data_IF_172194893360
#
_entry.id   IF_172194893360
#
_cell.length_a   1.000
_cell.length_b   1.000
_cell.length_c   1.000
_cell.angle_alpha   90.00
_cell.angle_beta   90.00
_cell.angle_gamma   90.00
#
_symmetry.space_group_name_H-M   'P 1'
#
loop_
_entity.id
_entity.type
_entity.pdbx_description
1 polymer ?
#
# COMPACT_ATOMS: atom_id res chain seq x y z
N UNK A 1 -54.56 25.77 14.57
CA UNK A 1 -53.88 25.56 13.37
C UNK A 1 -52.78 25.67 14.09
N UNK A 2 -51.39 24.54 13.79
CA UNK A 2 -49.64 24.42 13.97
C UNK A 2 -49.60 24.62 13.11
N UNK A 3 -48.82 25.25 12.17
CA UNK A 3 -47.93 25.20 10.78
C UNK A 3 -46.89 24.15 11.42
N UNK A 4 -46.55 22.67 10.69
CA UNK A 4 -45.63 21.99 11.01
C UNK A 4 -44.49 22.52 9.81
N UNK A 5 -43.13 22.72 10.65
CA UNK A 5 -41.94 23.17 10.14
C UNK A 5 -41.25 21.71 9.57
N UNK A 6 -41.69 21.50 8.56
CA UNK A 6 -40.18 20.22 7.89
C UNK A 6 -39.04 20.92 7.48
N UNK A 7 -38.19 20.66 8.51
CA UNK A 7 -36.85 20.58 8.18
C UNK A 7 -36.50 19.89 7.66
N UNK A 8 -36.22 19.96 6.18
CA UNK A 8 -35.01 19.57 5.39
C UNK A 8 -33.69 19.36 5.90
N UNK A 9 -33.17 18.46 6.04
CA UNK A 9 -31.90 18.14 6.32
C UNK A 9 -31.12 17.79 5.17
N UNK A 10 -30.55 18.72 4.91
CA UNK A 10 -29.52 18.53 3.27
C UNK A 10 -28.80 17.51 3.60
N UNK A 11 -28.47 16.95 3.50
CA UNK A 11 -27.24 15.81 3.23
C UNK A 11 -26.42 16.45 2.23
N UNK A 12 -25.42 17.18 2.90
CA UNK A 12 -23.96 17.16 1.81
C UNK A 12 -23.32 15.99 1.10
N UNK A 13 -23.75 15.89 0.20
CA UNK A 13 -22.66 14.72 0.11
C UNK A 13 -21.41 15.38 -0.41
N UNK A 14 -20.36 14.81 0.33
CA UNK A 14 -18.88 14.97 0.23
C UNK A 14 -18.84 14.19 -1.19
N UNK A 15 -18.88 15.17 -2.03
CA UNK A 15 -17.63 14.50 -3.57
C UNK A 15 -16.51 14.02 -3.17
N UNK A 16 -16.55 12.32 -2.97
CA UNK A 16 -15.33 12.04 -2.77
C UNK A 16 -14.20 12.71 -3.98
N UNK A 17 -13.47 13.26 -3.83
CA UNK A 17 -12.41 14.07 -4.83
C UNK A 17 -11.43 12.80 -5.13
N UNK A 18 -11.94 12.28 -6.85
CA UNK A 18 -11.08 11.04 -7.07
C UNK A 18 -9.41 11.73 -7.37
N UNK A 19 -9.01 11.45 -6.86
CA UNK A 19 -7.53 11.95 -6.70
C UNK A 19 -6.93 10.87 -8.09
N UNK A 20 -5.92 11.53 -9.17
CA UNK A 20 -5.14 11.26 -9.99
C UNK A 20 -4.33 11.99 -10.49
N UNK A 21 -3.43 11.59 -11.10
CA UNK A 21 -2.50 12.57 -12.22
C UNK A 21 -1.49 11.43 -13.38
N UNK A 22 -2.44 12.68 -14.67
CA UNK A 22 -1.87 12.32 -15.83
C UNK A 22 -0.59 11.95 -16.09
N UNK A 23 0.66 13.23 -15.60
CA UNK A 23 2.09 12.76 -15.17
C UNK A 23 2.56 11.80 -14.16
N UNK A 24 2.03 10.63 -14.08
CA UNK A 24 2.47 9.45 -13.22
C UNK A 24 3.69 8.92 -13.65
N UNK A 25 4.54 8.46 -12.54
CA UNK A 25 5.73 7.59 -12.71
C UNK A 25 6.61 6.79 -11.61
N UNK A 26 7.06 5.97 -11.91
CA UNK A 26 7.65 5.04 -10.62
C UNK A 26 9.07 5.31 -10.56
N UNK A 27 8.88 6.19 -10.61
CA UNK A 27 10.44 7.15 -10.00
C UNK A 27 10.56 7.61 -8.86
N UNK A 28 11.66 8.23 -8.22
CA UNK A 28 11.62 9.01 -6.85
C UNK A 28 11.16 10.45 -7.43
N UNK A 29 10.27 11.11 -6.34
CA UNK A 29 9.78 12.51 -6.83
C UNK A 29 8.83 12.57 -7.69
N UNK A 30 8.61 11.59 -8.44
CA UNK A 30 6.99 11.01 -9.12
C UNK A 30 5.88 11.37 -7.77
N UNK A 31 4.75 11.47 -8.31
CA UNK A 31 3.57 10.60 -7.96
C UNK A 31 3.35 9.36 -8.59
N UNK A 32 2.68 8.24 -7.94
CA UNK A 32 3.46 6.76 -8.35
C UNK A 32 1.64 6.74 -9.57
N UNK A 33 2.28 5.81 -10.61
CA UNK A 33 0.67 5.34 -11.79
C UNK A 33 -0.13 4.59 -10.79
N UNK A 34 -1.21 4.78 -10.39
CA UNK A 34 -2.11 3.60 -9.67
C UNK A 34 -2.19 2.41 -10.16
N UNK A 35 -2.71 1.71 -9.49
CA UNK A 35 -2.99 0.33 -9.68
C UNK A 35 -4.34 -0.12 -8.39
N UNK A 36 -5.22 -0.62 -9.37
CA UNK A 36 -6.37 -1.49 -8.70
C UNK A 36 -6.13 -3.16 -7.93
N UNK A 37 -6.18 -3.84 -7.12
CA UNK A 37 -5.66 -5.05 -6.63
C UNK A 37 -6.93 -5.70 -6.05
N UNK A 38 -6.99 -6.87 -5.98
CA UNK A 38 -7.81 -7.32 -4.25
C UNK A 38 -7.21 -7.52 -3.63
N UNK A 39 -7.39 -7.24 -2.31
CA UNK A 39 -7.16 -7.25 -1.12
C UNK A 39 -7.40 -9.12 -0.38
N UNK A 40 -7.39 -9.20 0.69
CA UNK A 40 -7.24 -10.91 1.33
C UNK A 40 -9.25 -10.61 1.50
N UNK A 41 -9.63 -9.93 1.96
CA UNK A 41 -10.75 -9.72 1.82
C UNK A 41 -12.06 -9.82 0.42
N UNK A 42 -10.99 -10.00 -0.82
CA UNK A 42 -11.83 -9.93 -2.18
C UNK A 42 -12.25 -8.09 -2.42
N UNK A 43 -11.69 -7.46 -1.77
CA UNK A 43 -12.51 -6.11 -2.27
C UNK A 43 -11.41 -5.29 -3.14
N UNK A 44 -12.14 -4.52 -4.28
CA UNK A 44 -10.96 -3.31 -4.61
C UNK A 44 -10.00 -2.42 -3.95
N UNK A 45 -9.01 -2.63 -3.99
CA UNK A 45 -7.98 -1.56 -3.60
C UNK A 45 -7.19 -0.88 -4.41
N UNK A 46 -7.56 0.69 -4.69
CA UNK A 46 -6.74 1.52 -5.29
C UNK A 46 -5.45 1.98 -4.32
N UNK A 47 -3.88 2.09 -5.01
CA UNK A 47 -3.20 2.61 -4.41
C UNK A 47 -3.55 4.47 -4.04
N UNK A 48 -4.18 4.87 -4.64
CA UNK A 48 -4.78 6.21 -4.24
C UNK A 48 -5.48 6.28 -3.26
N UNK A 49 -6.01 5.50 -2.94
CA UNK A 49 -7.16 5.16 -1.48
C UNK A 49 -6.34 5.74 -0.33
N UNK A 50 -5.22 5.48 -0.66
CA UNK A 50 -4.01 5.89 0.87
C UNK A 50 -3.43 7.44 0.84
N UNK A 51 -3.93 8.44 -0.36
CA UNK A 51 -3.67 10.10 0.01
C UNK A 51 -4.29 10.37 1.06
N UNK A 52 -3.39 10.90 1.18
CA UNK A 52 -3.61 11.72 2.68
C UNK A 52 -2.67 10.83 4.07
N UNK A 53 -1.91 9.57 3.40
CA UNK A 53 -1.50 8.66 4.55
C UNK A 53 -0.08 8.50 4.00
N UNK A 54 0.62 8.38 4.81
CA UNK A 54 2.36 7.57 4.16
C UNK A 54 1.99 6.39 3.96
N UNK A 55 2.37 6.00 3.09
CA UNK A 55 2.88 4.51 2.54
C UNK A 55 3.69 3.41 2.30
N UNK A 56 3.76 2.77 3.09
CA UNK A 56 5.02 1.61 3.10
C UNK A 56 4.45 0.47 2.29
N UNK A 57 4.59 0.82 0.75
CA UNK A 57 4.52 -0.33 -0.30
C UNK A 57 5.33 -1.33 -0.24
N UNK A 58 5.26 -2.48 0.73
CA UNK A 58 6.41 -3.86 0.27
C UNK A 58 5.20 -4.83 -0.67
N UNK A 59 6.72 -5.08 -2.10
CA UNK A 59 6.67 -5.61 -2.73
C UNK A 59 7.12 -6.85 -2.52
N UNK A 60 6.57 -7.75 -2.28
CA UNK A 60 6.99 -9.36 -1.82
C UNK A 60 6.45 -10.85 -2.46
N UNK A 61 6.95 -11.58 -2.16
CA UNK A 61 6.74 -13.02 -3.02
C UNK A 61 6.63 -14.14 -1.58
N UNK A 62 5.82 -14.82 -1.77
CA UNK A 62 5.49 -15.62 -0.78
C UNK A 62 6.85 -17.16 -0.64
N UNK A 63 7.58 -17.31 -1.60
CA UNK A 63 8.63 -17.95 -1.55
C UNK A 63 10.01 -17.31 -0.81
N UNK A 64 9.80 -15.80 -0.78
CA UNK A 64 10.79 -15.00 -0.15
C UNK A 64 11.07 -14.92 1.37
N UNK A 65 12.39 -15.66 1.63
CA UNK A 65 12.62 -15.70 3.02
C UNK A 65 12.23 -14.51 3.90
N UNK A 66 13.29 -13.26 3.63
CA UNK A 66 13.19 -11.93 4.39
C UNK A 66 11.59 -11.15 3.47
N UNK A 67 10.94 -12.01 3.28
CA UNK A 67 9.81 -11.23 3.00
C UNK A 67 8.57 -11.65 4.07
N UNK A 68 8.73 -12.65 4.21
CA UNK A 68 7.81 -13.67 5.18
C UNK A 68 8.42 -12.81 6.77
N UNK A 69 9.98 -12.51 6.70
CA UNK A 69 10.00 -11.79 7.79
C UNK A 69 9.80 -10.43 8.16
N UNK A 70 9.39 -9.60 7.07
CA UNK A 70 8.52 -8.61 6.79
C UNK A 70 7.27 -8.68 7.55
N UNK A 71 6.92 -9.63 6.63
CA UNK A 71 5.23 -9.47 6.85
C UNK A 71 4.87 -10.00 8.50
N UNK A 72 5.66 -10.75 8.86
CA UNK A 72 5.70 -11.15 10.40
C UNK A 72 5.72 -9.77 11.23
N UNK A 73 6.25 -8.57 11.05
CA UNK A 73 6.22 -7.48 11.59
C UNK A 73 5.19 -6.22 10.74
N UNK A 74 4.36 -6.65 9.64
CA UNK A 74 3.76 -5.30 9.43
C UNK A 74 2.69 -5.18 9.57
N UNK A 75 2.24 -5.82 10.54
CA UNK A 75 1.04 -5.42 11.70
C UNK A 75 1.62 -4.34 12.59
N UNK A 76 2.49 -5.14 13.44
CA UNK A 76 3.28 -4.14 14.04
C UNK A 76 3.72 -3.08 13.75
N UNK A 77 4.56 -2.85 12.74
CA UNK A 77 4.97 -1.68 12.26
C UNK A 77 3.40 -0.86 11.57
N UNK A 78 2.84 -0.96 11.01
CA UNK A 78 1.59 -0.25 10.81
C UNK A 78 1.04 0.38 12.17
N UNK A 79 0.91 -0.62 13.77
CA UNK A 79 0.52 -0.49 14.83
C UNK A 79 1.55 1.13 15.42
N UNK A 80 2.95 0.52 14.91
CA UNK A 80 4.03 1.47 15.87
C UNK A 80 3.72 2.97 15.54
N UNK A 81 3.61 2.96 14.02
CA UNK A 81 3.13 4.58 13.60
C UNK A 81 2.10 4.95 13.36
N UNK A 82 0.67 4.44 14.03
CA UNK A 82 -0.49 5.24 13.40
C UNK A 82 -0.52 6.36 13.61
N UNK A 83 0.31 7.16 15.05
CA UNK A 83 0.20 8.47 15.01
C UNK A 83 0.51 9.21 13.82
N UNK A 84 1.00 8.98 13.06
CA UNK A 84 1.86 9.46 11.79
C UNK A 84 0.67 9.34 10.21
N UNK A 85 -0.36 8.19 10.75
CA UNK A 85 -1.28 7.67 9.42
C UNK A 85 -0.15 6.89 8.40
N UNK A 86 0.29 6.17 9.12
CA UNK A 86 1.69 5.20 8.56
C UNK A 86 0.60 3.68 7.73
N UNK A 87 0.56 3.65 6.82
CA UNK A 87 -0.34 2.42 6.29
C UNK A 87 0.52 1.39 5.23
N UNK A 88 0.12 0.17 5.75
CA UNK A 88 1.24 -0.40 5.28
C UNK A 88 0.73 -1.48 4.41
N UNK A 89 0.68 -1.83 2.98
CA UNK A 89 0.48 -2.09 1.79
C UNK A 89 1.52 -3.19 1.61
N UNK A 90 0.89 -4.16 1.60
CA UNK A 90 1.31 -5.42 0.75
C UNK A 90 1.23 -6.06 -0.33
N UNK A 91 1.81 -5.93 -1.25
CA UNK A 91 1.31 -6.64 -2.50
C UNK A 91 2.34 -7.96 -2.56
N UNK A 92 1.40 -8.81 -2.75
CA UNK A 92 2.38 -9.89 -3.00
C UNK A 92 2.46 -10.29 -4.64
N UNK A 93 3.75 -10.67 -5.07
CA UNK A 93 3.91 -10.38 -6.50
C UNK A 93 3.48 -12.12 -7.05
N UNK A 94 4.53 -12.93 -6.36
CA UNK A 94 4.17 -14.57 -6.89
C UNK A 94 3.60 -15.38 -5.30
N UNK A 95 3.05 -16.53 -5.73
CA UNK A 95 2.87 -17.46 -4.80
C UNK A 95 3.95 -17.75 -4.42
N UNK A 96 3.99 -19.49 -3.57
CA UNK A 96 4.75 -19.90 -3.36
C UNK A 96 5.53 -21.15 -4.74
N UNK A 97 4.86 -21.05 -5.74
CA UNK A 97 5.52 -21.75 -6.65
C UNK A 97 5.59 -20.90 -7.88
N UNK A 98 5.27 -19.51 -7.76
CA UNK A 98 6.37 -18.26 -8.58
C UNK A 98 5.07 -17.93 -9.72
N UNK A 99 3.92 -18.44 -9.43
CA UNK A 99 2.74 -18.24 -9.94
C UNK A 99 1.62 -16.48 -9.60
N UNK A 100 1.13 -15.80 -10.28
CA UNK A 100 0.44 -14.37 -9.86
C UNK A 100 -0.47 -15.03 -8.72
N UNK A 101 -0.30 -14.05 -7.65
CA UNK A 101 -1.25 -14.45 -6.39
C UNK A 101 -2.50 -14.38 -6.28
N UNK A 102 -3.02 -15.43 -5.45
CA UNK A 102 -4.86 -15.16 -5.65
C UNK A 102 -5.09 -14.96 -4.47
N UNK A 103 -6.67 -15.26 -3.98
CA UNK A 103 -7.48 -14.64 -2.85
C UNK A 103 -7.18 -15.74 -2.18
N UNK A 104 -6.69 -17.04 -1.97
CA UNK A 104 -6.08 -18.26 -1.68
C UNK A 104 -4.85 -17.89 -0.25
N UNK A 105 -3.78 -17.35 -1.34
CA UNK A 105 -2.45 -17.33 -1.42
C UNK A 105 -2.76 -15.49 0.07
N UNK A 106 -3.20 -14.72 -0.48
CA UNK A 106 -3.03 -13.58 0.19
C UNK A 106 -4.11 -13.55 1.59
N UNK A 107 -4.94 -14.66 1.42
CA UNK A 107 -5.61 -15.04 3.03
C UNK A 107 -4.79 -16.21 4.12
N UNK A 108 -4.10 -16.81 3.57
CA UNK A 108 -3.32 -17.36 3.88
C UNK A 108 -1.85 -16.83 4.74
N UNK A 109 -1.17 -15.65 3.47
CA UNK A 109 -0.53 -14.95 3.91
C UNK A 109 -0.76 -13.64 5.19
N UNK A 110 -1.54 -13.42 5.24
CA UNK A 110 -2.60 -12.28 6.43
C UNK A 110 -2.81 -13.13 7.50
N UNK A 111 -3.61 -14.70 7.85
CA UNK A 111 -3.38 -15.44 8.60
C UNK A 111 -2.14 -15.64 9.38
N UNK A 112 -1.77 -16.51 8.71
CA UNK A 112 -0.32 -16.86 9.01
C UNK A 112 0.68 -16.02 10.11
N UNK A 113 0.86 -14.90 9.03
CA UNK A 113 1.76 -13.37 9.66
C UNK A 113 0.81 -12.47 10.49
N UNK A 114 -0.74 -12.76 11.09
CA UNK A 114 -1.26 -11.86 11.82
C UNK A 114 -1.42 -10.33 11.19
N UNK A 115 -1.68 -10.33 9.99
CA UNK A 115 -1.93 -8.67 9.54
C UNK A 115 -3.12 -9.07 9.55
N UNK A 116 -3.67 -7.92 10.22
CA UNK A 116 -5.45 -7.51 10.79
C UNK A 116 -6.04 -6.83 10.00
N UNK A 117 -5.22 -5.76 9.78
CA UNK A 117 -6.03 -4.29 9.59
C UNK A 117 -5.27 -3.86 8.27
N UNK A 118 -3.99 -4.19 7.86
CA UNK A 118 -3.43 -3.93 6.64
C UNK A 118 -3.36 -4.60 5.23
N UNK A 119 -3.72 -3.77 4.16
CA UNK A 119 -4.10 -5.05 2.84
C UNK A 119 -2.83 -5.64 2.90
N UNK A 120 -3.21 -7.06 2.12
CA UNK A 120 -2.63 -8.07 1.31
C UNK A 120 -3.04 -8.10 -0.02
N UNK A 121 -2.06 -7.39 -0.78
CA UNK A 121 -2.62 -6.68 -2.18
C UNK A 121 -2.11 -8.42 -3.01
N UNK A 122 -2.98 -8.64 -4.10
CA UNK A 122 -2.84 -9.93 -4.88
C UNK A 122 -2.73 -9.50 -5.70
N UNK A 123 -0.82 -9.43 -5.77
CA UNK A 123 -0.17 -8.81 -7.54
C UNK A 123 0.11 -10.12 -8.21
N UNK A 124 1.20 -9.67 -9.53
CA UNK A 124 1.67 -10.59 -9.96
C UNK A 124 2.94 -9.57 -10.68
N UNK A 125 3.80 -10.43 -12.06
CA UNK A 125 4.75 -9.73 -12.59
C UNK A 125 4.30 -8.64 -13.55
N UNK A 126 3.11 -8.23 -13.67
CA UNK A 126 2.67 -7.28 -15.10
C UNK A 126 2.85 -6.16 -13.82
N UNK A 127 2.38 -5.54 -12.59
CA UNK A 127 3.42 -4.67 -12.04
C UNK A 127 4.59 -4.56 -11.83
N UNK A 128 5.92 -5.14 -12.42
CA UNK A 128 7.16 -5.13 -12.31
C UNK A 128 7.20 -4.65 -13.84
N UNK A 129 6.64 -4.94 -14.95
CA UNK A 129 7.28 -4.46 -16.10
C UNK A 129 7.74 -3.86 -16.54
N UNK A 130 8.64 -2.98 -16.78
CA UNK A 130 9.78 -1.63 -16.82
C UNK A 130 9.19 -1.32 -18.31
N UNK A 131 8.71 -1.94 -19.24
CA UNK A 131 8.24 -1.37 -20.43
C UNK A 131 7.00 -1.29 -20.41
N UNK A 132 5.97 -1.34 -19.45
CA UNK A 132 5.29 -0.49 -18.76
C UNK A 132 4.74 0.81 -18.22
N UNK A 133 3.83 1.99 -18.46
CA UNK A 133 4.48 2.86 -17.75
C UNK A 133 3.50 2.52 -16.42
N UNK A 134 3.48 1.76 -15.76
CA UNK A 134 3.01 1.19 -14.37
C UNK A 134 4.35 0.27 -13.37
N UNK A 135 5.16 -0.19 -14.35
CA UNK A 135 6.38 -1.04 -13.68
C UNK A 135 6.92 -0.60 -12.75
N UNK A 136 6.44 -1.55 -11.62
CA UNK A 136 7.75 -1.27 -10.73
C UNK A 136 9.28 -1.30 -10.84
N UNK A 137 9.96 -0.67 -10.52
CA UNK A 137 11.35 -0.92 -10.42
C UNK A 137 11.50 -1.59 -9.48
N UNK A 138 11.54 -3.42 -9.67
CA UNK A 138 12.09 -4.51 -8.28
C UNK A 138 13.48 -4.98 -9.12
N UNK A 139 14.52 -5.10 -8.02
CA UNK A 139 15.57 -5.57 -8.30
C UNK A 139 16.02 -6.72 -7.37
N UNK A 140 15.44 -6.96 -6.26
CA UNK A 140 15.71 -7.93 -5.21
C UNK A 140 14.45 -7.94 -4.18
N UNK A 141 13.98 -8.73 -3.29
CA UNK A 141 13.01 -9.19 -2.63
C UNK A 141 13.42 -9.13 -1.26
N UNK A 142 12.46 -8.33 -0.56
CA UNK A 142 11.16 -7.72 -0.76
C UNK A 142 11.95 -5.92 -1.23
N UNK A 143 11.25 -5.41 -1.46
CA UNK A 143 11.47 -4.00 -2.02
C UNK A 143 10.42 -3.41 -1.69
N UNK A 144 10.90 -2.65 -0.97
CA UNK A 144 9.85 -1.12 -0.39
C UNK A 144 9.84 0.27 -1.04
N UNK A 145 8.71 0.73 -1.15
CA UNK A 145 8.61 1.92 -1.52
C UNK A 145 8.00 3.01 -0.53
N UNK A 146 8.39 3.96 -0.07
CA UNK A 146 8.14 4.58 0.53
C UNK A 146 7.32 5.91 0.00
N UNK A 147 5.99 6.01 0.12
CA UNK A 147 5.23 7.35 -0.67
C UNK A 147 4.71 7.56 0.85
N UNK A 148 5.11 9.51 0.19
CA UNK A 148 4.25 10.34 1.46
C UNK A 148 3.27 10.67 1.40
N UNK A 149 2.51 11.46 1.92
CA UNK A 149 1.00 11.99 2.32
C UNK A 149 0.15 12.51 0.97
N UNK A 150 1.46 13.41 0.50
CA UNK A 150 0.95 13.50 -0.95
C UNK A 150 0.88 13.51 -2.03
N UNK A 151 1.66 11.58 -1.71
CA UNK A 151 1.65 10.02 -2.61
C UNK A 151 2.75 10.71 -3.55
N UNK A 152 3.40 11.20 -3.33
CA UNK A 152 5.12 11.10 -4.06
C UNK A 152 5.68 10.11 -3.58
N UNK A 153 6.31 9.43 -4.56
CA UNK A 153 7.34 8.09 -4.15
C UNK A 153 8.34 9.25 -3.45
N UNK A 154 9.14 8.88 -2.44
CA UNK A 154 10.20 9.07 -1.48
C UNK A 154 11.42 8.51 -2.00
N UNK A 155 11.39 7.29 -1.48
CA UNK A 155 12.19 6.18 -1.72
C UNK A 155 12.46 5.01 -1.82
N UNK A 156 12.92 4.36 -2.84
CA UNK A 156 13.07 2.71 -2.71
C UNK A 156 13.92 2.18 -1.52
N UNK A 157 13.72 1.15 -1.37
CA UNK A 157 14.68 0.85 -0.55
C UNK A 157 14.38 -1.48 -0.49
N UNK A 158 15.46 -1.87 -0.85
CA UNK A 158 15.73 -3.63 -1.16
C UNK A 158 16.13 -3.62 0.45
N UNK A 159 15.55 -5.11 0.79
CA UNK A 159 16.12 -6.24 1.61
C UNK A 159 15.24 -5.72 2.56
N UNK A 160 15.04 -6.43 4.16
CA UNK A 160 14.46 -6.33 4.97
C UNK A 160 15.75 -6.40 6.23
N UNK A 161 15.12 -5.54 7.06
CA UNK A 161 15.67 -5.64 8.51
C UNK A 161 14.33 -4.68 9.08
N UNK A 162 14.19 -5.26 10.38
CA UNK A 162 12.81 -3.66 11.13
C UNK A 162 14.09 -2.66 11.29
N UNK A 163 15.20 -2.59 12.16
CA UNK A 163 15.43 -1.26 11.94
C UNK A 163 15.77 -0.45 11.07
N UNK A 164 15.90 -1.18 9.69
CA UNK A 164 16.35 -0.22 8.77
C UNK A 164 14.79 0.28 7.94
N UNK A 165 13.97 -0.59 8.43
CA UNK A 165 12.37 -0.05 8.01
C UNK A 165 11.77 1.00 8.47
N UNK A 166 11.84 0.79 10.04
CA UNK A 166 11.35 2.00 10.54
C UNK A 166 12.41 3.69 10.86
N UNK A 167 13.65 3.39 10.51
CA UNK A 167 14.49 4.04 10.37
C UNK A 167 13.54 4.98 8.95
N UNK A 168 13.58 4.27 8.39
CA UNK A 168 13.42 4.59 6.73
C UNK A 168 11.55 5.48 6.75
N UNK A 169 10.74 4.76 7.80
CA UNK A 169 10.04 5.67 7.87
C UNK A 169 9.66 6.77 8.80
N UNK A 170 10.79 7.14 9.71
CA UNK A 170 10.91 8.14 10.65
C UNK A 170 11.18 9.31 9.55
N UNK A 171 11.87 8.77 8.72
CA UNK A 171 13.02 9.57 7.36
C UNK A 171 11.62 10.42 6.70
N UNK A 172 10.73 9.28 6.91
CA UNK A 172 9.84 9.91 5.44
C UNK A 172 8.80 10.58 6.38
N UNK A 173 8.26 10.56 7.59
CA UNK A 173 7.60 11.57 8.13
C UNK A 173 8.23 12.57 8.05
N UNK A 174 9.57 13.08 8.39
CA UNK A 174 10.18 14.05 9.00
C UNK A 174 10.16 14.76 7.47
N UNK A 175 10.02 13.97 6.34
CA UNK A 175 10.29 14.55 5.15
C UNK A 175 8.59 15.04 3.96
N UNK A 176 7.53 14.80 5.01
CA UNK A 176 6.16 14.74 4.51
C UNK A 176 5.54 16.14 5.06
N UNK A 177 6.33 16.94 5.85
CA UNK A 177 5.64 17.95 7.02
C UNK A 177 6.34 19.46 5.73
#
# INVERSE_FOLDING_TARGET
EKPSTDSFVEEEEEEEQEVSWEDCAQEVGSHPCDFTLRDQHDNDVSLYDFYGSIVVLDLSAMWCGPCQAAGLDAQATADRFAAHDVRYVTVLIEDLNGQPMNLQGAQMWADQLGIITEPVLQGSRHLLNPDATQGWPLTSWPTFIMITEDMVIYKFQSGYSQSMLDALIEETIANSQ
#
